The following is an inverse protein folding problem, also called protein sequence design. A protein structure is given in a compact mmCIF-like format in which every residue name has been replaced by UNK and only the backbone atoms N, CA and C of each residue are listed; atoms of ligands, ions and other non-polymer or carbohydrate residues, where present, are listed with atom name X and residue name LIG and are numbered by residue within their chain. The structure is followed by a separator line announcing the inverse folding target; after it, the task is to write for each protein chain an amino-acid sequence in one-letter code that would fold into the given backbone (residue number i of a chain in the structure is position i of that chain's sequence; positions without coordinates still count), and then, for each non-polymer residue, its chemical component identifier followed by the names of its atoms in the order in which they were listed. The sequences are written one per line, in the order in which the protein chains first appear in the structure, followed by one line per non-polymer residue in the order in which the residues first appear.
data_IF_504876814910
#
_entry.id   IF_504876814910
#
_cell.length_a   1.000
_cell.length_b   1.000
_cell.length_c   1.000
_cell.angle_alpha   90.00
_cell.angle_beta   90.00
_cell.angle_gamma   90.00
#
_symmetry.space_group_name_H-M   'P 1'
#
loop_
_entity.id
_entity.type
_entity.pdbx_description
1 polymer ?
#
# COMPACT_ATOMS: atom_id res chain seq x y z
N UNK A 1 20.28 -30.73 26.16
CA UNK A 1 21.90 -30.73 25.43
C UNK A 1 22.16 -29.25 25.75
N UNK A 2 23.56 -29.55 25.64
CA UNK A 2 24.71 -28.21 26.15
C UNK A 2 25.18 -27.80 24.77
N UNK A 3 24.96 -26.86 24.66
CA UNK A 3 25.74 -26.25 23.45
C UNK A 3 27.19 -26.15 23.10
N UNK A 4 28.13 -26.71 24.50
CA UNK A 4 29.27 -26.54 24.36
C UNK A 4 29.97 -28.41 23.81
N UNK A 5 28.96 -29.26 24.49
CA UNK A 5 28.94 -30.38 23.75
C UNK A 5 28.82 -30.67 22.34
N UNK A 6 28.14 -30.03 21.61
CA UNK A 6 27.60 -30.14 20.24
C UNK A 6 28.93 -29.46 19.50
N UNK A 7 29.36 -28.16 19.90
CA UNK A 7 30.26 -27.49 19.20
C UNK A 7 31.74 -28.92 19.27
N UNK A 8 31.92 -29.28 20.60
CA UNK A 8 33.13 -30.00 20.81
C UNK A 8 33.08 -31.21 19.87
N UNK A 9 31.82 -31.62 19.90
CA UNK A 9 31.84 -33.16 18.49
C UNK A 9 31.75 -32.89 17.29
N UNK A 10 31.15 -31.55 16.93
CA UNK A 10 31.96 -30.93 15.85
C UNK A 10 32.92 -30.49 15.30
N UNK A 11 34.09 -30.42 16.87
CA UNK A 11 35.18 -30.05 16.54
C UNK A 11 35.91 -31.60 16.06
N UNK A 12 35.53 -32.56 16.75
CA UNK A 12 35.79 -33.53 16.43
C UNK A 12 35.70 -34.42 14.63
N UNK A 13 34.64 -33.98 14.59
CA UNK A 13 34.52 -34.35 13.23
C UNK A 13 34.97 -33.53 12.23
N UNK A 14 35.91 -32.58 12.77
CA UNK A 14 36.57 -31.59 11.83
C UNK A 14 36.03 -29.99 11.17
N UNK A 15 34.60 -29.75 11.62
CA UNK A 15 34.09 -29.26 11.31
C UNK A 15 34.51 -28.05 12.68
N UNK A 16 35.16 -26.32 12.33
CA UNK A 16 35.09 -25.28 13.34
C UNK A 16 34.12 -24.83 13.35
N UNK A 17 32.94 -24.69 14.12
CA UNK A 17 32.00 -23.93 15.02
C UNK A 17 31.91 -23.26 15.99
N UNK A 18 31.18 -22.13 15.70
CA UNK A 18 31.05 -21.57 17.21
C UNK A 18 29.59 -21.77 17.95
N UNK A 19 29.66 -21.30 18.78
CA UNK A 19 27.97 -21.05 19.76
C UNK A 19 27.14 -20.37 18.43
N UNK A 20 27.61 -19.42 17.75
CA UNK A 20 26.61 -18.56 17.00
C UNK A 20 26.49 -18.82 15.39
N UNK A 21 27.29 -20.15 14.91
CA UNK A 21 27.41 -20.71 13.85
C UNK A 21 25.81 -21.39 13.33
N UNK A 22 25.54 -20.48 11.67
CA UNK A 22 24.19 -21.19 11.79
C UNK A 22 24.68 -22.79 11.25
N UNK A 23 23.60 -23.48 11.09
CA UNK A 23 23.92 -24.49 11.18
C UNK A 23 22.87 -25.45 9.77
N UNK A 24 22.71 -26.13 8.45
CA UNK A 24 22.10 -26.75 7.88
C UNK A 24 21.04 -27.75 8.50
N UNK A 25 20.09 -27.71 8.02
CA UNK A 25 18.81 -28.46 8.67
C UNK A 25 19.45 -30.24 8.89
N UNK A 26 20.36 -30.69 7.76
CA UNK A 26 20.63 -31.74 7.39
C UNK A 26 21.99 -32.28 8.52
N UNK A 27 22.68 -30.92 8.66
CA UNK A 27 23.53 -31.11 9.54
C UNK A 27 22.88 -31.09 10.99
N UNK A 28 21.96 -30.20 11.46
CA UNK A 28 21.28 -30.39 12.55
C UNK A 28 20.22 -31.47 12.79
N UNK A 29 20.01 -32.32 11.90
CA UNK A 29 19.68 -33.43 11.66
C UNK A 29 20.23 -34.84 12.52
N UNK A 30 21.35 -34.66 11.23
CA UNK A 30 22.69 -35.77 11.90
C UNK A 30 23.34 -35.60 13.23
N UNK A 31 23.14 -34.69 13.92
CA UNK A 31 23.36 -34.02 15.24
C UNK A 31 22.61 -34.83 16.40
N UNK A 32 20.76 -34.01 15.96
CA UNK A 32 19.50 -34.92 16.67
C UNK A 32 19.52 -36.21 16.37
N UNK A 33 19.78 -36.76 15.63
CA UNK A 33 19.80 -38.59 15.56
C UNK A 33 20.87 -38.92 16.53
N UNK A 34 22.36 -38.83 16.53
CA UNK A 34 23.07 -39.06 17.57
C UNK A 34 22.48 -38.68 19.51
N UNK A 35 21.22 -38.32 19.07
CA UNK A 35 20.88 -37.67 20.86
C UNK A 35 19.06 -38.12 20.73
N UNK A 36 18.65 -39.87 19.63
CA UNK A 36 17.28 -40.30 19.52
C UNK A 36 16.16 -39.00 19.62
N UNK A 37 17.06 -38.46 18.88
CA UNK A 37 15.85 -36.59 18.78
C UNK A 37 15.47 -36.70 17.07
N UNK A 38 14.39 -36.87 16.65
CA UNK A 38 13.84 -36.46 15.17
C UNK A 38 13.68 -35.46 15.67
N UNK A 39 14.32 -34.16 13.96
CA UNK A 39 14.10 -33.36 13.82
C UNK A 39 12.94 -32.95 12.36
N UNK A 40 11.94 -32.57 12.34
CA UNK A 40 11.07 -32.00 11.58
C UNK A 40 11.75 -30.52 11.01
N UNK A 41 11.17 -30.26 10.23
CA UNK A 41 11.18 -28.86 8.95
C UNK A 41 10.03 -28.55 9.71
N UNK A 42 9.93 -26.99 10.03
CA UNK A 42 8.91 -26.67 10.32
C UNK A 42 8.43 -25.69 8.94
N UNK A 43 7.69 -26.17 8.73
CA UNK A 43 6.76 -25.15 7.25
C UNK A 43 6.35 -23.78 7.93
N UNK A 44 7.08 -22.52 7.41
CA UNK A 44 7.11 -21.26 8.06
C UNK A 44 5.52 -21.06 7.13
N UNK A 45 4.05 -21.06 7.73
CA UNK A 45 3.33 -21.09 7.65
C UNK A 45 3.29 -19.51 7.25
N UNK A 46 3.47 -18.70 6.16
CA UNK A 46 3.00 -17.20 5.85
C UNK A 46 1.45 -16.95 6.62
N UNK A 47 1.27 -16.79 7.38
CA UNK A 47 0.19 -16.47 8.21
C UNK A 47 -0.71 -15.24 7.47
N UNK A 48 0.36 -14.33 7.33
CA UNK A 48 0.03 -13.00 6.67
C UNK A 48 0.00 -13.23 5.01
N UNK A 49 0.39 -14.13 4.80
CA UNK A 49 -0.03 -14.09 3.05
C UNK A 49 -1.34 -15.27 3.07
N UNK A 50 -1.57 -15.64 4.02
CA UNK A 50 -2.70 -16.95 4.36
C UNK A 50 -4.05 -16.16 4.73
N UNK A 51 -3.37 -14.68 5.30
CA UNK A 51 -4.80 -14.18 5.96
C UNK A 51 -4.94 -12.57 4.61
N UNK A 52 -4.49 -12.57 4.02
CA UNK A 52 -4.32 -11.74 2.56
C UNK A 52 -4.47 -12.12 1.45
N UNK A 53 -4.76 -13.63 1.29
CA UNK A 53 -5.47 -14.27 0.41
C UNK A 53 -7.04 -14.34 0.38
N UNK A 54 -7.27 -13.61 -0.26
CA UNK A 54 -8.42 -12.95 -0.66
C UNK A 54 -9.34 -14.33 -1.13
N UNK A 55 -10.26 -15.13 -0.74
CA UNK A 55 -10.76 -16.08 -1.77
C UNK A 55 -11.65 -15.24 -2.64
N UNK A 56 -11.29 -15.80 -3.99
CA UNK A 56 -12.11 -14.84 -5.33
C UNK A 56 -13.41 -15.06 -4.97
N UNK A 57 -14.32 -14.03 -5.04
CA UNK A 57 -15.54 -14.60 -5.12
C UNK A 57 -16.52 -14.95 -6.07
N UNK A 58 -17.12 -15.72 -6.53
CA UNK A 58 -17.66 -16.18 -7.34
C UNK A 58 -18.26 -15.21 -8.79
N UNK A 59 -17.77 -15.35 -10.04
CA UNK A 59 -17.88 -13.96 -10.64
C UNK A 59 -19.56 -13.62 -10.85
N UNK A 60 -20.08 -14.81 -10.14
CA UNK A 60 -22.02 -14.68 -10.10
C UNK A 60 -22.43 -13.84 -9.06
N UNK A 61 -21.30 -13.66 -7.84
CA UNK A 61 -22.02 -12.54 -6.75
C UNK A 61 -21.35 -11.32 -6.92
N UNK A 62 -20.51 -11.35 -7.83
CA UNK A 62 -19.71 -9.49 -8.15
C UNK A 62 -21.28 -8.79 -8.85
N UNK A 63 -21.03 -7.90 -8.34
CA UNK A 63 -21.87 -6.89 -8.16
C UNK A 63 -21.07 -5.69 -8.72
N UNK A 64 -21.69 -4.46 -10.02
CA UNK A 64 -20.79 -3.20 -10.24
C UNK A 64 -20.54 -2.20 -9.14
N UNK A 65 -19.60 -1.57 -8.99
CA UNK A 65 -19.38 -0.81 -8.50
C UNK A 65 -19.15 0.28 -8.57
N UNK A 66 -19.78 1.84 -8.15
CA UNK A 66 -19.91 3.40 -8.63
C UNK A 66 -18.07 3.51 -8.99
N UNK A 67 -17.67 3.90 -10.15
CA UNK A 67 -16.49 4.38 -10.05
C UNK A 67 -15.55 5.27 -8.87
N UNK A 68 -14.50 4.93 -8.53
CA UNK A 68 -13.79 5.98 -7.54
C UNK A 68 -12.77 6.61 -8.61
N UNK A 69 -12.98 8.54 -7.99
CA UNK A 69 -12.14 9.15 -9.11
C UNK A 69 -11.43 9.85 -7.76
N UNK A 70 -10.53 9.89 -7.98
CA UNK A 70 -9.15 10.90 -6.94
C UNK A 70 -9.35 12.32 -7.73
N UNK A 71 -8.88 13.12 -6.58
CA UNK A 71 -8.71 14.32 -7.40
C UNK A 71 -7.18 15.05 -6.87
N UNK A 72 -6.26 15.15 -7.65
CA UNK A 72 -4.87 15.31 -7.26
C UNK A 72 -4.43 16.81 -7.83
N UNK A 73 -3.35 17.57 -7.10
CA UNK A 73 -2.23 18.23 -7.93
C UNK A 73 -1.79 19.33 -6.82
N UNK A 74 -1.39 20.21 -7.04
CA UNK A 74 -0.42 21.04 -6.07
C UNK A 74 -1.70 22.13 -4.97
N UNK A 75 -1.04 22.46 -4.24
CA UNK A 75 -1.80 23.31 -3.05
C UNK A 75 -2.75 24.73 -4.20
N UNK A 76 -3.64 24.97 -3.79
CA UNK A 76 -4.79 26.18 -4.40
C UNK A 76 -4.02 26.05 -5.71
N UNK A 77 -4.15 24.96 -6.35
CA UNK A 77 -4.24 24.98 -7.91
C UNK A 77 -6.27 24.62 -8.22
N UNK A 78 -6.61 24.87 -6.93
CA UNK A 78 -8.38 25.18 -7.22
C UNK A 78 -8.71 23.20 -7.35
N UNK A 79 -8.47 22.44 -6.98
CA UNK A 79 -8.93 21.40 -6.19
C UNK A 79 -9.76 21.16 -5.67
N UNK A 80 -10.19 21.81 -4.80
CA UNK A 80 -11.37 21.67 -3.72
C UNK A 80 -12.64 22.95 -4.26
N UNK A 81 -12.07 23.97 -5.15
CA UNK A 81 -12.85 24.19 -5.55
C UNK A 81 -13.77 23.52 -6.99
N UNK A 82 -13.24 23.13 -7.85
CA UNK A 82 -13.68 21.73 -8.64
C UNK A 82 -14.35 20.98 -8.18
N UNK A 83 -14.18 20.56 -6.92
CA UNK A 83 -15.26 19.76 -6.11
C UNK A 83 -16.66 20.38 -5.42
N UNK A 84 -15.95 21.52 -5.15
CA UNK A 84 -17.26 22.37 -4.87
C UNK A 84 -18.24 22.53 -5.88
N UNK A 85 -18.07 22.79 -7.19
CA UNK A 85 -18.59 23.01 -8.10
C UNK A 85 -19.47 22.14 -8.72
N UNK A 86 -18.91 20.95 -8.67
CA UNK A 86 -19.35 19.50 -9.21
C UNK A 86 -20.43 19.04 -7.60
N UNK A 87 -20.20 18.89 -6.37
CA UNK A 87 -21.19 18.60 -5.45
C UNK A 87 -22.52 19.84 -5.54
N UNK A 88 -22.12 20.95 -5.89
CA UNK A 88 -22.86 22.44 -5.89
C UNK A 88 -22.60 23.09 -4.21
N UNK A 89 -21.31 22.67 -3.33
CA UNK A 89 -21.44 23.20 -2.23
C UNK A 89 -20.47 23.90 -2.00
N UNK A 90 -20.07 24.71 -1.39
CA UNK A 90 -19.45 25.08 -0.64
C UNK A 90 -18.15 25.15 0.61
N UNK A 91 -17.73 23.90 0.66
CA UNK A 91 -16.82 23.32 1.84
C UNK A 91 -15.87 24.50 2.06
N UNK A 92 -15.13 24.60 0.81
CA UNK A 92 -13.54 25.73 0.72
C UNK A 92 -13.39 26.75 1.84
N UNK A 93 -14.90 27.38 1.83
CA UNK A 93 -15.12 28.74 2.92
C UNK A 93 -15.57 27.75 4.86
N UNK A 94 -15.09 26.53 4.92
CA UNK A 94 -15.66 26.31 5.84
C UNK A 94 -14.38 25.35 6.55
N UNK A 95 -13.49 25.16 5.61
CA UNK A 95 -12.21 24.75 5.63
C UNK A 95 -11.54 25.34 6.77
N UNK A 96 -10.71 24.78 7.55
CA UNK A 96 -9.84 26.07 8.62
C UNK A 96 -8.47 26.61 7.54
N UNK A 97 -8.39 27.44 7.26
CA UNK A 97 -7.43 28.06 6.55
C UNK A 97 -7.28 27.71 5.21
N UNK A 98 -8.91 27.45 4.55
CA UNK A 98 -9.04 27.20 3.47
C UNK A 98 -8.38 25.99 2.26
N UNK A 99 -7.89 24.89 2.91
CA UNK A 99 -6.95 24.10 2.49
C UNK A 99 -7.85 22.61 3.02
N UNK A 100 -7.86 21.60 2.14
CA UNK A 100 -8.05 19.79 2.60
C UNK A 100 -7.08 19.74 3.21
N UNK A 101 -7.59 19.07 4.76
CA UNK A 101 -6.47 18.07 5.62
C UNK A 101 -6.90 16.99 5.48
N UNK A 102 -7.75 16.90 5.50
CA UNK A 102 -8.22 14.90 5.50
C UNK A 102 -8.38 14.44 4.25
N UNK A 103 -8.29 12.94 4.26
CA UNK A 103 -9.29 12.29 2.86
C UNK A 103 -10.51 12.57 3.03
N UNK A 104 -11.04 13.34 2.21
CA UNK A 104 -13.22 13.38 1.82
C UNK A 104 -13.24 12.34 0.88
N UNK A 105 -14.33 11.67 1.55
CA UNK A 105 -14.90 10.30 0.22
C UNK A 105 -16.67 11.02 0.32
N UNK A 106 -17.00 11.13 -1.62
CA UNK A 106 -18.23 11.69 -1.11
C UNK A 106 -18.92 10.90 -2.27
N UNK A 107 -20.27 10.49 -2.56
CA UNK A 107 -21.04 10.13 -3.62
C UNK A 107 -21.55 11.03 -4.36
N UNK A 108 -21.54 11.56 -5.57
CA UNK A 108 -22.49 12.45 -6.36
C UNK A 108 -23.16 11.73 -7.77
N UNK A 109 -24.06 11.65 -7.82
CA UNK A 109 -25.22 11.34 -8.84
C UNK A 109 -25.04 12.10 -10.28
N UNK A 110 -24.29 12.06 -11.32
CA UNK A 110 -24.23 12.90 -12.50
C UNK A 110 -25.28 12.30 -13.72
N UNK A 111 -25.94 12.36 -14.39
CA UNK A 111 -26.84 11.68 -15.17
C UNK A 111 -27.35 10.50 -14.61
N UNK A 112 -27.55 10.37 -13.49
CA UNK A 112 -28.23 9.47 -12.88
C UNK A 112 -27.74 8.24 -11.77
N UNK A 113 -25.89 8.04 -12.62
CA UNK A 113 -25.19 7.45 -12.37
C UNK A 113 -24.28 7.76 -10.75
N UNK A 114 -24.35 7.05 -10.13
CA UNK A 114 -23.05 7.67 -8.76
C UNK A 114 -21.71 7.23 -9.46
N UNK A 115 -20.71 8.35 -8.90
CA UNK A 115 -19.25 8.58 -9.15
C UNK A 115 -19.24 8.93 -7.24
N UNK A 116 -17.80 7.97 -6.55
CA UNK A 116 -17.27 8.28 -5.81
C UNK A 116 -16.08 9.25 -5.75
N UNK A 117 -16.33 10.64 -5.26
CA UNK A 117 -15.03 11.31 -5.21
C UNK A 117 -14.00 11.36 -3.56
N UNK A 118 -12.76 11.24 -4.00
CA UNK A 118 -11.89 10.87 -3.06
C UNK A 118 -10.96 12.57 -3.11
N UNK A 119 -11.39 13.29 -2.18
CA UNK A 119 -10.62 14.46 -1.96
C UNK A 119 -9.20 14.22 -1.65
N UNK A 120 -8.33 15.05 -2.01
CA UNK A 120 -7.02 14.62 -1.41
C UNK A 120 -6.10 16.03 -1.11
N UNK A 121 -5.59 16.08 0.27
CA UNK A 121 -4.33 17.15 0.76
C UNK A 121 -3.50 17.30 -0.93
N UNK A 122 -3.36 18.58 -1.00
CA UNK A 122 -2.35 19.09 -1.78
C UNK A 122 -1.15 19.58 -1.13
N UNK A 123 -0.71 19.25 -0.01
CA UNK A 123 0.34 19.94 0.91
C UNK A 123 1.33 18.36 0.77
N UNK A 124 2.87 19.15 0.58
CA UNK A 124 4.03 17.98 0.75
C UNK A 124 4.21 17.17 1.61
N UNK A 125 3.77 17.37 3.03
CA UNK A 125 3.06 16.62 4.19
C UNK A 125 2.64 15.33 3.97
N UNK A 126 2.02 15.25 3.26
CA UNK A 126 0.45 14.23 2.84
C UNK A 126 0.79 13.66 1.64
N UNK A 127 1.81 12.75 1.69
CA UNK A 127 2.41 11.86 0.17
C UNK A 127 1.61 10.58 0.35
N UNK A 128 2.12 9.67 2.02
CA UNK A 128 1.57 8.66 2.11
C UNK A 128 -0.29 9.12 1.62
N UNK A 129 -0.91 9.92 2.04
CA UNK A 129 -2.34 10.16 1.80
C UNK A 129 -2.96 9.86 0.22
N UNK A 130 -1.78 10.44 -0.61
CA UNK A 130 -2.21 10.83 -1.66
C UNK A 130 -2.32 8.93 -2.32
N UNK A 131 -0.87 8.81 -2.20
CA UNK A 131 -0.36 7.12 -1.99
C UNK A 131 -1.86 6.48 -2.28
N UNK A 132 -2.25 6.14 -1.19
CA UNK A 132 -3.06 5.93 -0.36
C UNK A 132 -4.41 6.01 -1.52
N UNK A 133 -4.99 7.53 -1.57
CA UNK A 133 -6.00 7.75 -2.83
C UNK A 133 -5.81 7.22 -3.99
N UNK A 134 -4.61 6.88 -4.66
CA UNK A 134 -4.24 6.48 -5.76
C UNK A 134 -4.71 5.17 -6.16
N UNK A 135 -4.13 4.66 -4.79
CA UNK A 135 -4.20 2.93 -5.09
C UNK A 135 -5.88 2.56 -5.09
N UNK A 136 -6.46 3.22 -3.85
CA UNK A 136 -8.19 2.85 -3.89
C UNK A 136 -8.78 3.54 -5.26
N UNK A 137 -8.37 3.95 -6.31
CA UNK A 137 -9.37 4.90 -7.56
C UNK A 137 -9.04 3.85 -8.65
N UNK A 138 -10.31 3.83 -9.49
CA UNK A 138 -10.44 3.93 -11.14
C UNK A 138 -9.82 5.18 -11.97
N UNK A 139 -9.69 6.40 -11.26
CA UNK A 139 -9.63 7.55 -12.27
C UNK A 139 -8.72 8.32 -11.29
N UNK A 140 -7.65 9.26 -11.97
CA UNK A 140 -6.78 10.47 -11.25
C UNK A 140 -6.97 11.31 -11.77
N UNK A 141 -7.61 12.55 -11.54
CA UNK A 141 -8.19 13.88 -11.61
C UNK A 141 -6.67 14.70 -11.33
N UNK A 142 -5.55 14.88 -12.57
CA UNK A 142 -4.76 16.12 -12.37
C UNK A 142 -5.03 17.50 -12.34
N UNK A 143 -5.49 18.21 -11.05
CA UNK A 143 -5.53 19.79 -11.57
C UNK A 143 -3.54 20.44 -11.35
N UNK A 144 -4.26 21.49 -12.24
CA UNK A 144 -2.87 21.88 -12.70
C UNK A 144 -3.41 23.59 -12.86
N UNK A 145 -2.77 24.39 -11.99
CA UNK A 145 -3.38 26.45 -12.82
C UNK A 145 -2.49 26.26 -13.61
N UNK A 146 -2.79 26.98 -15.08
CA UNK A 146 -2.19 27.54 -15.86
C UNK A 146 -1.45 28.63 -15.95
N UNK A 147 -1.69 29.36 -14.47
CA UNK A 147 -0.52 29.96 -14.63
C UNK A 147 0.68 30.24 -13.69
N UNK A 148 0.78 28.91 -12.42
CA UNK A 148 1.50 28.18 -12.20
C UNK A 148 2.36 27.35 -12.67
N UNK A 149 1.49 26.24 -13.56
CA UNK A 149 2.19 25.26 -14.46
C UNK A 149 2.78 24.28 -13.40
N UNK A 150 3.17 23.02 -13.58
CA UNK A 150 3.53 21.81 -12.91
C UNK A 150 4.70 21.76 -12.23
N UNK A 151 3.88 22.06 -10.85
CA UNK A 151 4.51 21.77 -9.43
C UNK A 151 5.21 20.77 -9.10
N UNK A 152 6.01 20.76 -8.24
CA UNK A 152 7.21 19.76 -7.52
C UNK A 152 5.77 18.68 -7.60
N UNK A 153 4.95 19.09 -6.14
CA UNK A 153 3.76 17.92 -5.78
C UNK A 153 3.04 17.39 -7.00
N UNK A 154 3.05 18.38 -8.13
CA UNK A 154 2.34 17.50 -9.66
C UNK A 154 2.86 16.45 -9.65
N UNK A 155 3.99 16.61 -9.76
CA UNK A 155 4.77 15.58 -10.63
C UNK A 155 4.79 14.36 -9.52
N UNK A 156 5.48 14.68 -8.36
CA UNK A 156 4.89 13.69 -7.32
C UNK A 156 3.48 13.24 -7.18
N UNK A 157 1.98 13.52 -7.91
CA UNK A 157 1.02 12.96 -7.99
C UNK A 157 1.10 12.10 -9.14
N UNK A 158 1.68 12.53 -9.91
CA UNK A 158 1.72 11.58 -11.54
C UNK A 158 2.07 10.30 -11.18
N UNK A 159 3.65 10.40 -10.24
CA UNK A 159 4.39 9.00 -9.71
C UNK A 159 3.88 7.92 -9.39
N UNK A 160 3.10 8.21 -8.06
CA UNK A 160 2.07 7.08 -7.65
C UNK A 160 1.19 6.20 -8.78
N UNK A 161 0.77 7.59 -9.69
CA UNK A 161 -0.38 6.99 -10.66
C UNK A 161 0.35 6.04 -11.55
N UNK A 162 1.64 6.53 -11.95
CA UNK A 162 2.09 5.58 -13.08
C UNK A 162 2.16 4.24 -12.25
N UNK A 163 2.57 4.06 -11.21
CA UNK A 163 3.20 2.65 -10.14
C UNK A 163 1.88 1.44 -10.18
N UNK A 164 0.71 2.44 -10.33
CA UNK A 164 -0.75 1.42 -10.34
C UNK A 164 -1.36 1.03 -11.32
N UNK A 165 -2.29 0.33 -11.09
CA UNK A 165 -3.06 -0.11 -12.39
C UNK A 165 -3.38 1.51 -13.48
N UNK A 166 -3.27 2.77 -12.77
CA UNK A 166 -4.10 3.44 -13.57
C UNK A 166 -3.00 3.88 -14.86
N UNK A 167 -3.35 4.32 -16.19
CA UNK A 167 -3.09 4.61 -17.44
C UNK A 167 -3.37 5.81 -17.64
N UNK A 168 -2.09 6.56 -18.26
CA UNK A 168 -2.43 8.50 -19.20
C UNK A 168 -3.11 8.03 -20.10
N UNK A 169 -3.78 8.72 -20.19
CA UNK A 169 -5.24 8.64 -21.55
C UNK A 169 -3.41 9.39 -22.87
N UNK A 170 -3.72 8.41 -24.08
CA UNK A 170 -2.75 8.83 -25.34
C UNK A 170 -3.27 9.60 -26.14
#
# INVERSE_FOLDING_TARGET
LQPSTIVKKLFLKGQIVTLNTELTFEQAEEIALEYDVICTMEEKVDVIGELLAEEEDPESTLVPRPPVVVVMGHVDHGKTSLLDAIRKTNVTSREAGGITQHIGAYMVKINGEPITFLDTPGHEAFTAMRMRGAQATDIAILVVAADDGVMPQTVEAINPVSYTHLTLPT
#
